data_IF_121832008613
#
_entry.id   IF_121832008613
#
_cell.length_a   1.000
_cell.length_b   1.000
_cell.length_c   1.000
_cell.angle_alpha   90.00
_cell.angle_beta   90.00
_cell.angle_gamma   90.00
#
_symmetry.space_group_name_H-M   'P 1'
#
loop_
_entity.id
_entity.type
_entity.pdbx_description
1 polymer ?
#
# COMPACT_ATOMS: atom_id res chain seq x y z
N UNK A 1 -23.99 12.62 25.01
CA UNK A 1 -23.21 11.17 25.86
C UNK A 1 -22.22 11.06 24.99
N UNK A 2 -22.55 10.42 23.73
CA UNK A 2 -21.69 10.18 22.69
C UNK A 2 -20.44 10.84 22.80
N UNK A 3 -20.36 12.30 22.52
CA UNK A 3 -19.41 13.43 22.15
C UNK A 3 -18.46 13.18 23.44
N UNK A 4 -18.77 13.41 24.91
CA UNK A 4 -18.33 13.21 25.91
C UNK A 4 -17.50 12.15 25.63
N UNK A 5 -17.87 11.21 26.14
CA UNK A 5 -17.34 9.49 25.71
C UNK A 5 -16.27 9.68 24.66
N UNK A 6 -16.19 10.04 23.21
CA UNK A 6 -15.01 10.71 22.99
C UNK A 6 -14.14 11.62 23.27
N UNK A 7 -14.37 12.29 23.76
CA UNK A 7 -13.63 13.58 23.87
C UNK A 7 -12.88 12.73 24.97
N UNK A 8 -13.11 12.34 26.26
CA UNK A 8 -12.86 11.39 27.34
C UNK A 8 -11.75 10.11 26.92
N UNK A 9 -11.97 9.39 26.24
CA UNK A 9 -11.63 8.33 25.60
C UNK A 9 -10.63 8.31 24.58
N UNK A 10 -10.77 9.20 23.80
CA UNK A 10 -9.78 9.15 22.55
C UNK A 10 -8.88 10.27 22.28
N UNK A 11 -7.71 9.80 22.76
CA UNK A 11 -6.98 10.56 22.65
C UNK A 11 -6.93 11.82 21.68
N UNK A 12 -6.05 12.75 22.25
CA UNK A 12 -6.04 14.40 20.79
C UNK A 12 -4.79 13.22 19.82
N UNK A 13 -4.68 14.14 18.90
CA UNK A 13 -3.40 14.28 18.49
C UNK A 13 -2.04 14.49 18.45
N UNK A 14 -1.96 15.56 19.75
CA UNK A 14 -0.61 15.90 20.53
C UNK A 14 -0.29 14.38 21.31
N UNK A 15 -1.08 13.60 21.73
CA UNK A 15 -1.04 12.98 22.47
C UNK A 15 -1.02 11.17 21.85
N UNK A 16 -1.68 11.19 21.09
CA UNK A 16 -1.68 9.88 20.08
C UNK A 16 -0.45 10.04 18.99
N UNK A 17 0.01 10.54 18.75
CA UNK A 17 1.71 10.64 17.75
C UNK A 17 2.84 10.09 18.60
N UNK A 18 2.68 10.75 19.69
CA UNK A 18 4.02 10.25 20.37
C UNK A 18 4.43 8.72 20.01
N UNK A 19 3.17 7.34 20.03
CA UNK A 19 3.66 6.59 20.14
C UNK A 19 3.40 5.61 18.79
N UNK A 20 2.26 6.87 17.97
CA UNK A 20 2.20 6.39 16.38
C UNK A 20 3.40 6.40 15.66
N UNK A 21 4.22 7.08 15.40
CA UNK A 21 4.84 7.59 14.67
C UNK A 21 6.24 6.41 15.22
N UNK A 22 6.50 5.52 16.00
CA UNK A 22 7.38 4.67 16.07
C UNK A 22 6.83 3.77 15.31
N UNK A 23 5.38 3.64 15.11
CA UNK A 23 4.95 2.38 14.34
C UNK A 23 4.76 2.97 12.71
N UNK A 24 4.60 4.19 12.45
CA UNK A 24 4.20 4.75 11.31
C UNK A 24 5.20 5.43 10.07
N UNK A 25 6.57 5.86 11.05
CA UNK A 25 7.47 6.55 10.28
C UNK A 25 8.55 5.13 9.91
N UNK A 26 9.09 4.63 8.98
CA UNK A 26 10.25 3.59 8.52
C UNK A 26 11.56 4.45 8.62
N UNK A 27 11.61 6.02 8.87
CA UNK A 27 13.03 6.62 9.51
C UNK A 27 13.12 6.72 10.42
N UNK A 28 14.50 6.88 11.19
CA UNK A 28 15.29 7.21 12.78
C UNK A 28 13.99 7.85 12.73
N UNK A 29 14.11 8.13 14.53
CA UNK A 29 12.86 8.29 15.24
C UNK A 29 13.64 9.62 15.99
N UNK A 30 15.08 9.30 15.83
CA UNK A 30 15.69 10.74 16.55
C UNK A 30 15.61 12.14 15.18
N UNK A 31 15.54 11.89 14.04
CA UNK A 31 15.05 13.00 12.83
C UNK A 31 14.46 14.00 13.37
N UNK A 32 15.16 14.97 12.62
CA UNK A 32 14.24 16.32 12.95
C UNK A 32 12.64 16.37 12.56
N UNK A 33 12.25 15.40 11.50
CA UNK A 33 10.78 15.73 10.88
C UNK A 33 10.39 14.56 12.03
N UNK A 34 11.13 13.26 12.72
CA UNK A 34 10.12 12.46 13.45
C UNK A 34 9.97 13.41 15.06
N UNK A 35 10.56 14.05 15.04
CA UNK A 35 10.30 15.17 16.42
C UNK A 35 9.51 16.13 16.22
N UNK A 36 9.38 16.51 15.22
CA UNK A 36 8.48 17.76 15.02
C UNK A 36 7.48 16.97 14.55
N UNK A 37 7.08 15.91 13.94
CA UNK A 37 5.63 14.80 14.06
C UNK A 37 5.38 14.45 15.43
N UNK A 38 6.74 14.40 16.42
CA UNK A 38 6.07 13.97 17.98
C UNK A 38 5.41 14.76 18.25
N UNK A 39 5.69 16.03 17.87
CA UNK A 39 5.24 17.49 18.73
C UNK A 39 4.13 17.77 18.38
N UNK A 40 3.84 17.33 16.93
CA UNK A 40 2.72 17.83 16.31
C UNK A 40 2.81 19.23 15.96
N UNK A 41 4.12 20.09 15.57
CA UNK A 41 4.35 21.14 15.26
C UNK A 41 3.68 21.78 14.15
N UNK A 42 3.03 22.83 14.16
CA UNK A 42 2.03 23.43 12.76
C UNK A 42 3.89 24.12 12.15
N UNK A 43 5.04 24.31 13.05
CA UNK A 43 5.77 25.40 12.16
C UNK A 43 7.07 24.54 11.57
N UNK A 44 7.05 22.85 11.88
CA UNK A 44 7.86 22.11 11.17
C UNK A 44 7.65 21.89 10.00
N UNK A 45 8.32 20.91 9.25
CA UNK A 45 8.58 20.36 8.34
C UNK A 45 7.07 19.97 7.57
N UNK A 46 6.44 20.21 6.68
CA UNK A 46 5.23 19.44 6.36
C UNK A 46 5.65 18.19 6.16
N UNK A 47 4.43 17.54 6.53
CA UNK A 47 4.54 15.73 7.04
C UNK A 47 3.06 15.40 6.78
N UNK A 48 2.46 15.10 5.54
CA UNK A 48 1.15 14.30 5.15
C UNK A 48 1.19 12.78 5.05
N UNK A 49 0.37 12.46 4.82
CA UNK A 49 0.00 10.83 4.98
C UNK A 49 -0.95 10.76 3.94
N UNK A 50 -1.04 10.85 2.66
CA UNK A 50 -2.70 10.21 2.05
C UNK A 50 -3.10 8.69 2.56
N UNK A 51 -4.09 9.12 2.80
CA UNK A 51 -4.74 7.17 2.95
C UNK A 51 -5.43 6.85 1.74
N UNK A 52 -6.48 7.73 1.04
CA UNK A 52 -7.07 7.76 0.32
C UNK A 52 -7.58 8.78 -1.12
N UNK A 53 -7.93 8.40 -2.20
CA UNK A 53 -8.29 9.20 -2.86
C UNK A 53 -9.88 9.20 -3.08
N UNK A 54 -9.99 9.97 -2.87
CA UNK A 54 -12.25 10.57 -3.48
C UNK A 54 -12.46 11.20 -4.52
N UNK A 55 -12.88 10.37 -5.21
CA UNK A 55 -13.19 11.35 -6.50
C UNK A 55 -14.63 12.11 -6.22
N UNK A 56 -13.78 12.99 -7.14
CA UNK A 56 -14.87 14.94 -7.22
C UNK A 56 -15.93 14.53 -7.89
N UNK A 57 -16.62 15.25 -7.82
CA UNK A 57 -18.46 14.93 -8.17
C UNK A 57 -18.52 15.29 -9.82
N UNK A 58 -17.08 15.74 -10.21
CA UNK A 58 -17.14 16.23 -11.39
C UNK A 58 -16.69 14.56 -12.18
N UNK A 59 -15.89 13.51 -11.45
CA UNK A 59 -15.27 12.26 -12.03
C UNK A 59 -14.09 12.62 -12.46
N UNK A 60 -13.64 13.91 -12.98
CA UNK A 60 -12.38 14.24 -13.88
C UNK A 60 -11.54 13.97 -12.45
N UNK A 61 -11.51 14.46 -11.53
CA UNK A 61 -10.14 14.74 -10.24
C UNK A 61 -10.79 14.04 -9.67
N UNK A 62 -9.21 13.67 -8.82
CA UNK A 62 -9.21 13.07 -7.23
C UNK A 62 -8.92 14.09 -6.25
N UNK A 63 -9.56 14.80 -5.31
CA UNK A 63 -9.47 15.02 -4.07
C UNK A 63 -8.30 13.70 -3.12
N UNK A 64 -6.75 14.08 -3.02
CA UNK A 64 -6.21 13.64 -1.58
C UNK A 64 -6.53 13.15 -0.52
N UNK A 65 -6.78 12.30 0.35
CA UNK A 65 -7.45 12.75 1.55
C UNK A 65 -6.45 11.96 2.21
N UNK A 66 -5.76 13.17 3.12
CA UNK A 66 -5.15 12.53 3.97
C UNK A 66 -4.74 13.40 5.43
N UNK A 67 -3.71 12.91 6.24
CA UNK A 67 -3.84 13.73 7.22
C UNK A 67 -2.26 14.25 7.42
N UNK A 68 -1.92 15.54 8.42
CA UNK A 68 -1.06 16.33 8.50
C UNK A 68 -0.68 15.96 9.50
N UNK A 69 0.62 15.59 9.63
CA UNK A 69 1.46 15.00 10.93
C UNK A 69 2.30 16.02 11.21
N UNK A 70 3.10 16.58 10.92
CA UNK A 70 3.90 18.30 11.46
C UNK A 70 3.76 18.67 9.66
N UNK A 71 3.57 20.64 10.47
CA UNK A 71 4.03 21.57 9.63
C UNK A 71 2.32 22.25 8.96
N UNK A 72 2.31 23.11 8.56
CA UNK A 72 1.01 23.72 8.34
C UNK A 72 1.20 23.89 6.49
N UNK A 73 0.01 23.28 5.49
CA UNK A 73 0.25 23.08 4.20
C UNK A 73 -0.82 24.57 3.88
N UNK A 74 -0.16 25.10 2.54
CA UNK A 74 -0.89 26.13 2.28
C UNK A 74 -0.74 25.81 0.88
N UNK A 75 -1.95 26.63 0.20
CA UNK A 75 -2.89 26.39 -1.01
C UNK A 75 -1.45 27.54 -2.17
N UNK A 76 -1.05 26.39 -3.28
CA UNK A 76 0.11 27.06 -4.30
C UNK A 76 1.89 26.49 -3.22
N UNK A 77 1.56 26.08 -2.40
CA UNK A 77 2.70 25.51 -1.98
C UNK A 77 3.37 24.32 -2.47
N UNK A 78 4.89 24.44 -2.66
CA UNK A 78 5.31 23.56 -3.77
C UNK A 78 5.58 22.27 -2.72
N UNK A 79 5.22 21.20 -2.50
CA UNK A 79 5.77 19.85 -1.93
C UNK A 79 6.38 18.89 -2.70
N UNK A 80 6.99 17.81 -2.15
CA UNK A 80 7.41 16.92 -2.45
C UNK A 80 6.69 15.40 -1.98
N UNK A 81 6.52 14.88 -3.17
CA UNK A 81 5.34 13.39 -3.07
C UNK A 81 6.29 12.37 -3.00
N UNK A 82 6.13 11.50 -2.14
CA UNK A 82 7.13 10.43 -2.30
C UNK A 82 6.02 9.34 -2.36
N UNK A 83 6.29 7.99 -3.50
CA UNK A 83 5.86 7.03 -3.65
C UNK A 83 5.91 5.48 -2.61
N UNK A 84 5.41 5.24 -2.53
CA UNK A 84 5.98 3.93 -1.66
C UNK A 84 6.73 2.91 -1.45
N UNK A 85 7.44 2.69 -2.44
CA UNK A 85 8.89 2.19 -2.82
C UNK A 85 9.57 3.38 -3.03
N UNK A 86 9.79 4.87 -2.28
CA UNK A 86 10.87 5.88 -2.20
C UNK A 86 11.70 5.31 -1.19
N UNK A 87 12.96 5.62 -1.36
CA UNK A 87 14.00 5.58 -0.29
C UNK A 87 14.92 6.43 -0.29
N UNK A 88 15.24 7.14 0.98
CA UNK A 88 16.08 8.46 0.96
C UNK A 88 17.12 8.52 0.17
N UNK A 89 17.54 9.09 -0.72
CA UNK A 89 19.01 9.01 -1.16
C UNK A 89 18.63 8.77 -2.57
N UNK A 90 17.69 7.85 -3.11
CA UNK A 90 17.06 7.65 -4.63
C UNK A 90 16.04 8.82 -5.20
N UNK A 91 16.08 8.87 -6.32
CA UNK A 91 15.09 9.94 -7.41
C UNK A 91 14.21 8.77 -7.80
N UNK A 92 14.01 7.85 -7.36
CA UNK A 92 13.06 7.18 -7.87
C UNK A 92 11.93 7.28 -6.92
N UNK A 93 10.30 7.47 -7.76
CA UNK A 93 9.55 7.68 -7.34
C UNK A 93 9.27 9.14 -6.38
N UNK A 94 10.27 10.07 -6.56
CA UNK A 94 9.77 11.25 -6.44
C UNK A 94 9.11 12.13 -7.52
N UNK A 95 8.08 13.11 -6.38
CA UNK A 95 7.68 13.68 -7.83
C UNK A 95 7.67 14.91 -6.86
N UNK A 96 7.33 16.53 -7.75
CA UNK A 96 8.10 17.27 -7.05
C UNK A 96 6.75 18.19 -8.05
N UNK A 97 5.80 18.65 -7.23
CA UNK A 97 4.45 19.31 -7.52
C UNK A 97 3.73 20.26 -6.84
N UNK A 98 3.27 21.57 -7.25
CA UNK A 98 2.57 22.29 -6.43
C UNK A 98 1.08 21.82 -5.98
N UNK A 99 0.75 22.30 -4.92
CA UNK A 99 -0.37 21.99 -4.63
C UNK A 99 -1.50 22.89 -5.25
N UNK A 100 -2.74 22.93 -5.84
CA UNK A 100 -3.33 23.88 -6.12
C UNK A 100 -4.45 24.61 -5.20
N UNK A 101 -5.05 23.14 -4.52
CA UNK A 101 -5.72 23.84 -3.35
C UNK A 101 -5.71 23.40 -2.22
N UNK A 102 -6.06 23.42 -1.13
CA UNK A 102 -6.24 22.60 0.56
C UNK A 102 -7.18 23.11 0.66
N UNK A 103 -8.40 21.76 1.33
CA UNK A 103 -9.34 21.84 2.15
C UNK A 103 -9.49 20.84 2.87
N UNK A 104 -11.02 21.29 3.52
CA UNK A 104 -11.56 20.26 4.58
C UNK A 104 -12.69 19.45 4.31
N UNK A 105 -12.86 18.24 4.25
CA UNK A 105 -14.09 17.21 3.96
C UNK A 105 -14.96 17.67 4.93
N UNK A 106 -16.32 18.18 5.15
CA UNK A 106 -17.43 17.78 5.62
C UNK A 106 -18.55 16.93 5.08
N UNK A 107 -18.33 16.01 4.90
CA UNK A 107 -19.26 14.47 4.64
C UNK A 107 -19.22 14.56 3.10
N UNK A 108 -19.53 15.15 2.43
CA UNK A 108 -19.80 15.25 0.59
C UNK A 108 -19.15 16.50 0.02
N UNK A 109 -18.97 17.87 1.21
CA UNK A 109 -18.77 18.99 0.44
C UNK A 109 -17.10 18.98 0.83
N UNK A 110 -16.51 19.90 -0.05
CA UNK A 110 -14.83 20.12 0.05
C UNK A 110 -14.72 21.63 0.46
N UNK A 111 -14.65 22.22 1.49
CA UNK A 111 -14.39 23.53 1.93
C UNK A 111 -13.11 23.88 1.71
N UNK A 112 -12.67 24.83 0.89
CA UNK A 112 -11.44 25.40 0.66
C UNK A 112 -11.05 26.26 1.42
N UNK A 113 -9.87 25.95 1.84
CA UNK A 113 -8.82 26.83 2.75
C UNK A 113 -7.67 27.41 2.42
N UNK A 114 -7.51 28.33 2.67
CA UNK A 114 -6.23 28.76 2.80
C UNK A 114 -4.70 28.09 3.04
N UNK A 115 -4.86 27.75 4.56
CA UNK A 115 -3.63 27.14 5.19
C UNK A 115 -4.59 26.04 5.50
N UNK A 116 -3.78 24.73 6.23
CA UNK A 116 -4.33 23.92 7.57
C UNK A 116 -3.03 23.54 8.03
N UNK A 117 -3.40 23.28 9.42
CA UNK A 117 -2.09 22.69 10.64
C UNK A 117 -1.97 21.60 10.99
N UNK A 118 -1.09 21.00 11.36
CA UNK A 118 -1.10 19.51 11.76
C UNK A 118 -1.98 18.95 12.92
N UNK A 119 -1.99 17.93 12.63
CA UNK A 119 -3.16 17.16 13.92
C UNK A 119 -4.52 16.77 12.61
N UNK A 120 -5.01 17.71 11.83
CA UNK A 120 -5.88 17.72 11.06
C UNK A 120 -6.08 16.83 10.08
N UNK A 121 -7.10 16.81 9.21
CA UNK A 121 -7.16 16.06 8.06
C UNK A 121 -7.51 17.23 6.81
N UNK A 122 -7.08 16.83 5.83
CA UNK A 122 -6.87 17.74 4.70
C UNK A 122 -7.28 16.56 3.28
N UNK A 123 -7.97 17.86 2.42
CA UNK A 123 -8.09 16.80 1.10
C UNK A 123 -7.33 18.28 0.31
N UNK A 124 -5.83 17.38 -0.62
CA UNK A 124 -5.31 17.96 -1.53
C UNK A 124 -5.83 18.11 -2.87
N UNK A 125 -5.99 18.74 -3.56
CA UNK A 125 -5.96 18.94 -4.69
C UNK A 125 -4.89 19.31 -6.27
N UNK A 126 -4.39 18.40 -6.94
CA UNK A 126 -3.41 18.88 -8.08
C UNK A 126 -2.20 18.00 -7.65
N UNK A 127 -2.17 17.00 -7.11
CA UNK A 127 -1.48 15.84 -6.75
C UNK A 127 -1.83 14.31 -7.08
N UNK A 128 -2.77 14.53 -7.65
CA UNK A 128 -3.94 13.26 -8.16
C UNK A 128 -2.73 12.69 -8.86
N UNK A 129 -2.22 12.93 -10.05
CA UNK A 129 -1.37 12.31 -11.26
C UNK A 129 -0.29 11.31 -11.08
N UNK A 130 0.42 12.03 -9.61
CA UNK A 130 1.62 11.52 -9.30
C UNK A 130 1.43 10.07 -8.41
N UNK A 131 -0.04 9.79 -7.88
CA UNK A 131 -0.33 8.70 -6.78
C UNK A 131 -1.24 7.86 -7.27
N UNK A 132 -0.18 6.43 -6.64
CA UNK A 132 -1.29 5.51 -7.26
C UNK A 132 -2.71 5.29 -5.80
N UNK A 133 -2.12 4.72 -4.97
CA UNK A 133 -2.65 4.76 -3.85
C UNK A 133 -2.50 5.57 -2.56
N UNK A 134 -1.47 5.36 -1.73
CA UNK A 134 -0.64 6.14 -0.83
C UNK A 134 0.52 6.81 -1.17
N UNK A 135 1.01 7.70 -0.05
CA UNK A 135 2.08 8.45 -0.51
C UNK A 135 2.07 9.23 0.79
N UNK A 136 3.44 9.40 1.30
CA UNK A 136 4.28 11.02 1.58
C UNK A 136 4.07 11.81 1.16
N UNK A 137 3.84 13.11 1.33
CA UNK A 137 3.99 14.37 0.82
C UNK A 137 4.95 15.05 2.07
N UNK A 138 5.94 15.67 1.59
CA UNK A 138 6.66 16.70 2.08
C UNK A 138 7.57 17.69 1.85
N UNK A 139 8.06 18.82 2.56
CA UNK A 139 8.78 19.61 2.40
C UNK A 139 9.99 19.38 2.21
N UNK A 140 10.89 18.65 3.52
CA UNK A 140 12.21 18.30 3.62
C UNK A 140 12.74 17.06 2.70
N UNK A 141 14.31 17.51 2.13
CA UNK A 141 14.85 16.72 1.70
C UNK A 141 15.04 15.29 1.90
N UNK A 142 14.97 15.45 3.35
CA UNK A 142 15.76 14.09 4.20
C UNK A 142 14.18 12.95 4.84
N UNK A 143 13.21 13.70 4.46
CA UNK A 143 12.14 12.91 5.09
C UNK A 143 12.19 11.36 4.71
N UNK A 144 11.77 10.47 5.62
CA UNK A 144 11.66 9.00 4.82
C UNK A 144 10.01 8.80 4.82
N UNK A 145 9.60 7.34 4.20
CA UNK A 145 8.25 7.23 3.90
C UNK A 145 7.99 6.90 5.44
N UNK A 146 6.58 7.26 5.20
CA UNK A 146 5.58 6.60 6.11
C UNK A 146 5.39 5.09 5.49
N UNK A 147 4.98 4.02 6.98
CA UNK A 147 5.08 2.37 6.62
C UNK A 147 3.94 2.29 5.16
N UNK A 148 3.75 1.87 4.44
CA UNK A 148 2.90 1.39 3.69
C UNK A 148 1.78 0.75 4.07
N UNK A 149 0.41 0.76 3.67
CA UNK A 149 -0.31 -0.25 4.50
C UNK A 149 -0.52 -1.41 4.06
N UNK A 150 -0.43 -1.93 5.51
CA UNK A 150 -0.72 -3.57 4.84
C UNK A 150 -2.09 -3.56 5.06
N UNK A 151 -2.97 -4.33 4.09
CA UNK A 151 -4.08 -4.60 3.63
C UNK A 151 -4.58 -6.17 4.30
N UNK A 152 -5.33 -6.23 5.73
CA UNK A 152 -5.51 -7.57 6.29
C UNK A 152 -6.04 -8.49 5.70
N UNK A 153 -6.44 -7.81 4.25
CA UNK A 153 -7.21 -9.35 3.20
C UNK A 153 -6.62 -8.73 2.30
N UNK A 154 -6.38 -10.53 1.74
CA UNK A 154 -5.67 -10.25 0.18
C UNK A 154 -6.99 -10.79 -0.85
N UNK A 155 -6.56 -9.83 -2.34
CA UNK A 155 -8.05 -10.06 -3.03
C UNK A 155 -7.87 -11.49 -3.53
N UNK A 156 -9.06 -12.15 -3.23
CA UNK A 156 -9.23 -13.48 -3.83
C UNK A 156 -9.74 -13.24 -5.12
N UNK A 157 -11.06 -13.00 -5.09
CA UNK A 157 -11.99 -13.22 -6.82
C UNK A 157 -11.12 -12.40 -7.46
N UNK A 158 -11.15 -12.77 -8.37
CA UNK A 158 -10.29 -12.41 -9.76
C UNK A 158 -11.60 -12.36 -11.12
N UNK A 159 -11.89 -11.46 -11.70
CA UNK A 159 -12.67 -11.59 -13.32
C UNK A 159 -11.80 -10.73 -14.21
N UNK A 160 -11.84 -11.55 -15.68
CA UNK A 160 -11.54 -11.34 -16.69
C UNK A 160 -12.67 -9.72 -17.30
N UNK A 161 -12.10 -8.87 -17.29
CA UNK A 161 -13.13 -7.73 -18.19
C UNK A 161 -12.77 -7.17 -19.42
N UNK A 162 -12.99 -7.25 -20.12
CA UNK A 162 -13.14 -6.58 -21.56
C UNK A 162 -14.26 -5.56 -22.14
N UNK A 163 -14.08 -4.83 -23.03
CA UNK A 163 -14.87 -3.71 -23.55
C UNK A 163 -15.89 -4.58 -24.47
N UNK A 164 -17.41 -4.50 -24.71
CA UNK A 164 -18.21 -5.26 -25.92
C UNK A 164 -17.24 -4.36 -27.24
N UNK A 165 -17.06 -3.21 -27.67
CA UNK A 165 -16.28 -2.45 -28.48
C UNK A 165 -15.29 -2.16 -28.38
N UNK A 166 -14.49 -2.75 -29.54
CA UNK A 166 -12.55 -2.75 -29.39
C UNK A 166 -12.03 -1.22 -29.40
N UNK A 167 -13.00 -0.09 -30.11
CA UNK A 167 -12.47 1.15 -30.06
C UNK A 167 -13.16 1.69 -28.67
N UNK A 168 -13.30 1.03 -27.69
CA UNK A 168 -13.48 1.60 -26.40
C UNK A 168 -12.12 1.31 -25.22
N UNK A 169 -11.28 0.62 -25.90
CA UNK A 169 -10.36 -0.01 -24.79
C UNK A 169 -9.71 0.93 -24.35
N UNK A 170 -9.31 1.93 -25.19
CA UNK A 170 -8.37 3.05 -24.34
C UNK A 170 -9.44 3.96 -23.21
N UNK A 171 -10.18 3.61 -23.40
CA UNK A 171 -11.49 4.04 -22.15
C UNK A 171 -11.45 3.12 -21.34
N UNK A 172 -11.48 1.79 -21.23
CA UNK A 172 -11.19 1.19 -20.37
C UNK A 172 -10.00 0.86 -19.37
N UNK A 173 -9.08 1.32 -20.18
CA UNK A 173 -7.29 1.07 -19.56
C UNK A 173 -7.47 2.81 -18.60
N UNK A 174 -7.47 3.23 -18.66
CA UNK A 174 -8.09 4.55 -18.17
C UNK A 174 -9.03 4.63 -16.89
N UNK A 175 -10.48 3.80 -17.21
CA UNK A 175 -11.16 3.83 -16.24
C UNK A 175 -10.66 3.00 -14.65
N UNK A 176 -9.85 1.79 -15.93
CA UNK A 176 -9.09 1.03 -14.58
C UNK A 176 -8.33 1.46 -13.13
N UNK A 177 -7.57 2.40 -14.76
CA UNK A 177 -6.16 3.43 -13.63
C UNK A 177 -6.97 4.26 -12.51
N UNK A 178 -8.35 4.85 -12.64
CA UNK A 178 -9.19 5.41 -11.64
C UNK A 178 -9.94 4.39 -11.01
N UNK A 179 -9.74 3.49 -11.09
CA UNK A 179 -10.67 2.63 -10.37
C UNK A 179 -9.49 2.13 -9.17
N UNK A 180 -8.01 1.63 -9.25
CA UNK A 180 -7.06 1.66 -8.47
C UNK A 180 -6.67 2.76 -7.26
N UNK A 181 -7.15 3.89 -8.01
CA UNK A 181 -7.09 5.29 -7.44
C UNK A 181 -7.72 5.03 -6.10
N UNK A 182 -8.89 4.88 -6.61
CA UNK A 182 -10.20 5.08 -5.68
C UNK A 182 -10.23 4.53 -4.37
N UNK A 183 -9.60 2.98 -4.61
CA UNK A 183 -10.43 2.05 -4.16
C UNK A 183 -8.87 0.93 -3.92
N UNK A 184 -8.26 1.13 -2.52
CA UNK A 184 -7.05 0.71 -2.48
C UNK A 184 -6.91 -0.79 -2.57
N UNK A 185 -7.73 -1.82 -2.20
CA UNK A 185 -7.72 -2.85 -2.02
C UNK A 185 -7.82 -4.24 -3.61
N UNK A 186 -8.41 -2.93 -4.64
CA UNK A 186 -8.42 -3.30 -6.08
C UNK A 186 -6.84 -3.31 -6.50
N UNK A 187 -6.81 -4.98 -7.20
CA UNK A 187 -5.66 -4.88 -7.84
C UNK A 187 -5.78 -5.01 -9.01
N UNK A 188 -5.64 -4.35 -10.30
CA UNK A 188 -5.80 -4.73 -11.73
C UNK A 188 -4.33 -5.34 -12.11
N UNK A 189 -4.43 -6.78 -12.78
CA UNK A 189 -3.74 -7.64 -13.31
C UNK A 189 -3.76 -7.60 -15.09
N UNK A 190 -2.64 -7.76 -15.71
CA UNK A 190 -2.64 -7.56 -17.01
C UNK A 190 -1.86 -9.03 -17.17
N UNK A 191 -2.93 -10.45 -17.46
CA UNK A 191 -2.89 -11.80 -17.61
C UNK A 191 -3.47 -11.62 -19.21
N UNK A 192 -1.93 -12.45 -19.61
CA UNK A 192 -2.65 -13.40 -21.36
C UNK A 192 -3.27 -11.74 -21.93
N UNK A 193 -3.00 -10.87 -22.18
CA UNK A 193 -3.61 -9.60 -22.77
C UNK A 193 -4.50 -9.06 -22.33
N UNK A 194 -5.47 -10.06 -21.39
CA UNK A 194 -6.76 -9.36 -20.42
C UNK A 194 -6.13 -8.87 -19.20
N UNK A 195 -7.14 -8.08 -18.97
CA UNK A 195 -6.95 -6.99 -17.70
C UNK A 195 -8.07 -7.72 -16.76
N UNK A 196 -7.53 -8.18 -15.74
CA UNK A 196 -8.32 -9.05 -14.60
C UNK A 196 -7.95 -7.96 -13.49
N UNK A 197 -9.31 -8.06 -12.80
CA UNK A 197 -9.39 -7.02 -11.23
C UNK A 197 -9.70 -8.42 -10.09
N UNK A 198 -8.83 -7.86 -9.65
CA UNK A 198 -8.99 -8.88 -8.15
C UNK A 198 -9.17 -7.82 -7.38
N UNK A 199 -10.60 -8.55 -6.24
CA UNK A 199 -11.40 -7.56 -5.40
C UNK A 199 -11.36 -8.68 -4.11
N UNK A 200 -11.29 -7.92 -3.19
CA UNK A 200 -11.57 -9.13 -1.55
C UNK A 200 -12.82 -9.80 -1.61
N UNK A 201 -13.92 -9.67 -2.53
CA UNK A 201 -15.06 -10.22 -2.30
C UNK A 201 -15.74 -10.36 -3.31
N UNK A 202 -16.82 -10.91 -3.53
CA UNK A 202 -18.19 -10.90 -4.42
C UNK A 202 -18.92 -9.56 -4.30
N UNK A 203 -19.13 -9.15 -3.32
CA UNK A 203 -19.69 -7.42 -3.06
C UNK A 203 -19.07 -6.83 -3.12
N UNK A 204 -18.02 -6.65 -3.25
CA UNK A 204 -17.14 -5.94 -3.54
C UNK A 204 -16.33 -5.47 -4.66
N UNK A 205 -16.70 -6.51 -5.66
CA UNK A 205 -16.33 -6.70 -6.93
C UNK A 205 -17.20 -6.51 -8.20
N UNK A 206 -19.03 -6.56 -7.62
CA UNK A 206 -19.91 -5.86 -7.82
C UNK A 206 -20.10 -4.18 -8.52
N UNK A 207 -19.75 -4.19 -6.70
CA UNK A 207 -19.37 -2.36 -6.59
C UNK A 207 -18.29 -2.08 -7.64
N UNK A 208 -17.24 -2.20 -7.80
CA UNK A 208 -15.98 -1.93 -8.69
C UNK A 208 -16.60 -2.49 -9.96
N UNK A 209 -17.11 -3.40 -10.56
CA UNK A 209 -17.63 -3.49 -12.11
C UNK A 209 -18.96 -2.06 -12.29
N UNK A 210 -19.25 -2.37 -11.47
CA UNK A 210 -20.73 -0.82 -11.52
C UNK A 210 -19.70 0.38 -11.47
N UNK A 211 -19.03 0.34 -10.85
CA UNK A 211 -18.80 2.10 -10.85
C UNK A 211 -17.69 2.25 -12.05
N UNK A 212 -17.13 1.28 -12.52
CA UNK A 212 -16.49 0.82 -13.61
C UNK A 212 -17.27 1.23 -15.35
N UNK A 213 -18.22 1.02 -15.17
CA UNK A 213 -19.22 1.40 -16.18
C UNK A 213 -20.26 2.54 -16.12
N UNK A 214 -20.20 2.70 -14.91
CA UNK A 214 -20.99 4.36 -14.45
C UNK A 214 -20.19 5.12 -14.47
N UNK A 215 -19.24 5.45 -13.60
CA UNK A 215 -18.55 6.40 -13.33
C UNK A 215 -17.55 6.89 -14.15
N UNK A 216 -16.13 5.93 -14.40
CA UNK A 216 -14.97 5.68 -15.05
C UNK A 216 -14.99 5.73 -16.20
N UNK A 217 -15.00 4.52 -16.89
CA UNK A 217 -14.99 3.85 -18.32
C UNK A 217 -16.44 4.95 -19.23
N UNK A 218 -17.48 4.52 -18.63
CA UNK A 218 -18.79 4.62 -19.46
C UNK A 218 -19.13 3.88 -20.57
N UNK A 219 -18.19 2.69 -20.80
CA UNK A 219 -18.73 2.14 -21.38
C UNK A 219 -18.88 0.31 -21.28
N UNK A 220 -19.68 -0.17 -22.37
CA UNK A 220 -20.88 -1.31 -21.76
C UNK A 220 -19.44 -2.32 -21.66
N UNK A 221 -19.73 -3.26 -20.71
CA UNK A 221 -18.59 -4.03 -20.05
C UNK A 221 -18.45 -5.37 -20.21
N UNK A 222 -17.67 -6.13 -20.64
CA UNK A 222 -18.24 -7.82 -21.25
C UNK A 222 -17.04 -8.12 -19.65
N UNK A 223 -18.22 -9.02 -19.34
CA UNK A 223 -17.15 -9.84 -17.91
C UNK A 223 -17.62 -11.05 -17.84
N UNK A 224 -16.23 -11.86 -17.62
CA UNK A 224 -16.02 -13.46 -17.38
C UNK A 224 -16.55 -13.81 -16.15
N UNK A 225 -16.78 -15.18 -16.01
CA UNK A 225 -17.50 -15.86 -14.64
C UNK A 225 -15.80 -15.59 -13.71
N UNK A 226 -16.86 -15.40 -12.40
CA UNK A 226 -15.30 -14.75 -11.35
C UNK A 226 -14.67 -16.11 -10.67
N UNK A 227 -13.43 -15.82 -10.91
CA UNK A 227 -12.32 -17.21 -10.36
C UNK A 227 -11.76 -17.19 -9.11
N UNK A 228 -11.73 -17.73 -8.03
CA UNK A 228 -11.17 -17.45 -6.61
C UNK A 228 -10.17 -18.14 -6.98
N UNK A 229 -8.81 -17.35 -6.67
CA UNK A 229 -7.07 -17.33 -6.95
C UNK A 229 -6.59 -18.90 -5.82
N UNK A 230 -6.19 -19.40 -6.51
CA UNK A 230 -5.88 -20.84 -5.69
C UNK A 230 -4.49 -20.70 -5.38
N UNK A 231 -3.82 -21.42 -4.23
CA UNK A 231 -2.41 -21.22 -3.73
C UNK A 231 -2.06 -23.03 -4.01
N UNK A 232 -0.72 -22.90 -4.53
CA UNK A 232 -0.25 -24.45 -4.40
C UNK A 232 0.57 -24.69 -3.25
N UNK A 233 0.07 -25.81 -2.34
CA UNK A 233 1.07 -26.44 -1.26
C UNK A 233 1.00 -27.76 -1.11
N UNK A 234 2.67 -28.15 -1.11
CA UNK A 234 3.00 -29.54 -0.59
C UNK A 234 2.70 -30.25 0.59
N UNK A 235 1.98 -31.34 0.66
CA UNK A 235 1.54 -31.96 1.69
C UNK A 235 2.74 -33.01 2.75
N UNK A 236 3.39 -33.57 2.00
CA UNK A 236 4.57 -34.61 1.85
C UNK A 236 6.06 -33.87 1.33
N UNK A 237 6.76 -34.61 1.94
CA UNK A 237 8.47 -34.58 1.83
C UNK A 237 8.37 -34.74 0.30
N UNK A 238 9.58 -34.36 -0.80
CA UNK A 238 9.74 -35.34 -2.47
C UNK A 238 9.93 -36.51 -1.92
N UNK A 239 9.64 -37.48 -2.60
CA UNK A 239 10.55 -39.01 -2.53
C UNK A 239 11.74 -39.01 -3.15
N UNK A 240 11.82 -37.97 -4.45
CA UNK A 240 13.27 -38.42 -5.26
C UNK A 240 13.96 -36.49 -5.26
N UNK A 241 14.96 -36.29 -5.05
CA UNK A 241 15.81 -35.68 -5.06
C UNK A 241 15.66 -34.68 -6.99
N UNK A 242 14.88 -33.63 -6.79
CA UNK A 242 14.54 -33.07 -8.31
C UNK A 242 16.23 -32.68 -9.17
N UNK A 243 16.49 -33.27 -10.03
CA UNK A 243 17.26 -32.40 -10.49
C UNK A 243 17.34 -31.76 -12.27
N UNK A 244 17.70 -30.78 -11.86
CA UNK A 244 18.02 -30.20 -13.20
C UNK A 244 19.07 -29.60 -13.55
N UNK A 245 19.27 -29.58 -15.16
CA UNK A 245 21.03 -28.96 -15.70
C UNK A 245 20.40 -27.88 -16.32
N UNK A 246 21.14 -26.68 -16.43
CA UNK A 246 20.65 -26.00 -17.15
C UNK A 246 21.28 -25.88 -18.77
N UNK A 247 20.78 -24.99 -19.89
CA UNK A 247 20.89 -25.63 -21.18
C UNK A 247 22.35 -25.33 -21.80
N UNK A 248 22.90 -25.10 -20.94
CA UNK A 248 24.55 -25.03 -21.10
C UNK A 248 25.31 -26.06 -20.27
N UNK A 249 24.52 -26.69 -19.90
CA UNK A 249 25.07 -28.06 -19.11
C UNK A 249 26.30 -27.66 -18.24
N UNK A 250 26.64 -26.89 -17.85
CA UNK A 250 27.62 -26.48 -16.63
C UNK A 250 26.87 -26.49 -15.30
N UNK A 251 25.76 -26.20 -15.16
CA UNK A 251 25.36 -25.69 -13.79
C UNK A 251 24.42 -26.89 -13.19
N UNK A 252 24.80 -27.85 -12.52
CA UNK A 252 23.88 -28.74 -12.21
C UNK A 252 22.70 -27.96 -10.42
N UNK A 253 21.63 -28.42 -10.38
CA UNK A 253 20.53 -27.93 -9.00
C UNK A 253 20.13 -29.24 -9.01
N UNK A 254 20.02 -30.04 -7.74
CA UNK A 254 19.66 -30.85 -7.32
C UNK A 254 18.53 -29.97 -5.61
N UNK A 255 17.35 -30.56 -5.52
CA UNK A 255 16.77 -29.36 -5.19
C UNK A 255 15.72 -30.71 -4.12
N UNK A 256 14.84 -30.44 -3.14
CA UNK A 256 13.98 -31.47 -2.44
C UNK A 256 12.73 -30.43 -2.03
N UNK A 257 11.48 -30.53 -1.83
CA UNK A 257 10.66 -29.81 -1.40
C UNK A 257 10.26 -30.60 0.06
N UNK A 258 10.19 -29.40 0.77
CA UNK A 258 9.62 -30.38 2.71
C UNK A 258 8.33 -29.25 2.43
N UNK A 259 7.02 -29.66 3.64
CA UNK A 259 6.11 -28.99 3.69
C UNK A 259 6.58 -27.75 4.61
N UNK A 260 6.02 -26.62 4.90
CA UNK A 260 6.42 -25.95 6.47
C UNK A 260 5.39 -26.59 7.26
N UNK A 261 5.95 -25.91 8.60
CA UNK A 261 5.53 -26.00 9.71
C UNK A 261 4.37 -25.25 9.74
N UNK A 262 3.02 -25.70 10.53
CA UNK A 262 2.14 -25.59 11.12
C UNK A 262 2.34 -23.76 11.28
N UNK A 263 1.77 -22.90 10.81
CA UNK A 263 2.09 -21.09 11.81
C UNK A 263 3.26 -20.70 11.03
N UNK A 264 4.01 -21.48 10.47
CA UNK A 264 5.42 -20.78 10.11
C UNK A 264 4.75 -19.74 8.84
N UNK A 265 4.53 -20.16 7.86
CA UNK A 265 3.67 -19.19 6.59
C UNK A 265 3.00 -18.23 7.33
N UNK A 266 2.15 -18.08 8.53
CA UNK A 266 1.40 -16.97 9.05
C UNK A 266 2.70 -16.30 10.05
N UNK A 267 3.42 -16.57 10.47
CA UNK A 267 5.11 -15.92 11.12
C UNK A 267 5.55 -14.94 9.96
N UNK A 268 5.83 -15.65 9.03
CA UNK A 268 6.50 -14.79 7.99
C UNK A 268 5.53 -14.04 7.09
N UNK A 269 4.39 -14.18 6.58
CA UNK A 269 3.42 -13.06 5.76
C UNK A 269 3.36 -11.46 7.09
N UNK A 270 3.05 -11.96 8.79
CA UNK A 270 2.86 -11.17 9.42
C UNK A 270 4.16 -10.31 9.57
N UNK A 271 5.30 -10.70 9.07
CA UNK A 271 6.47 -9.99 9.17
C UNK A 271 7.19 -10.26 10.32
N UNK A 272 6.74 -11.36 11.95
CA UNK A 272 7.45 -11.63 12.23
C UNK A 272 9.07 -11.87 12.40
N UNK A 273 8.83 -12.57 10.88
CA UNK A 273 10.06 -13.23 10.45
C UNK A 273 10.30 -12.57 9.06
N UNK A 274 11.29 -12.06 8.98
CA UNK A 274 11.83 -11.23 7.64
C UNK A 274 12.96 -11.48 7.18
N UNK A 275 13.13 -11.62 5.94
CA UNK A 275 14.48 -11.60 5.26
C UNK A 275 15.10 -10.23 5.66
N UNK A 276 15.06 -9.86 6.07
CA UNK A 276 15.76 -8.62 6.78
C UNK A 276 16.72 -7.90 8.18
N UNK A 277 15.90 -9.17 9.03
CA UNK A 277 16.31 -9.11 10.06
C UNK A 277 17.81 -9.72 10.40
N UNK A 278 18.18 -9.18 11.56
CA UNK A 278 19.68 -9.70 12.01
C UNK A 278 19.63 -12.18 11.74
N UNK A 279 19.86 -12.29 11.43
CA UNK A 279 20.04 -14.02 11.11
C UNK A 279 20.47 -14.18 12.41
N UNK A 280 21.07 -14.14 13.67
CA UNK A 280 20.43 -14.71 15.05
C UNK A 280 19.22 -14.19 15.44
N UNK A 281 18.72 -13.44 15.42
CA UNK A 281 17.34 -13.25 16.03
C UNK A 281 16.55 -14.23 15.48
N UNK A 282 16.28 -14.01 13.98
CA UNK A 282 15.47 -15.27 13.57
C UNK A 282 15.63 -16.29 13.57
N UNK A 283 17.13 -16.92 14.15
CA UNK A 283 17.15 -18.47 13.56
C UNK A 283 16.75 -18.61 15.48
N UNK A 284 16.85 -17.75 16.26
CA UNK A 284 16.02 -17.75 17.93
C UNK A 284 14.75 -18.40 17.45
N UNK A 285 14.38 -17.79 17.02
CA UNK A 285 12.66 -17.26 16.93
C UNK A 285 12.68 -19.16 16.30
N UNK A 286 13.34 -19.63 15.05
CA UNK A 286 12.60 -20.61 14.59
C UNK A 286 13.22 -21.67 15.51
N UNK A 287 14.33 -22.06 16.04
CA UNK A 287 14.55 -22.65 16.74
C UNK A 287 13.27 -22.83 17.98
N UNK A 288 13.20 -22.18 18.80
CA UNK A 288 12.60 -21.64 19.96
C UNK A 288 10.77 -21.84 20.10
N UNK A 289 10.46 -21.87 18.80
CA UNK A 289 8.86 -21.89 18.33
C UNK A 289 8.34 -22.51 17.55
N UNK A 290 9.77 -23.08 16.35
CA UNK A 290 9.10 -24.03 15.17
C UNK A 290 10.49 -25.47 15.31
N UNK A 291 11.40 -25.32 16.10
CA UNK A 291 12.03 -26.75 16.14
C UNK A 291 13.01 -26.89 15.28
N UNK A 292 13.11 -25.94 14.39
CA UNK A 292 14.46 -25.90 13.50
C UNK A 292 15.95 -26.18 13.90
N UNK A 293 16.81 -26.73 13.42
CA UNK A 293 18.15 -26.73 13.40
C UNK A 293 18.96 -25.67 13.15
N UNK A 294 19.72 -25.67 14.24
CA UNK A 294 20.16 -24.07 14.23
C UNK A 294 21.57 -24.42 12.80
N UNK A 295 21.87 -25.02 12.42
CA UNK A 295 22.73 -25.45 11.06
C UNK A 295 21.93 -24.53 10.05
N UNK A 296 20.36 -25.50 10.36
CA UNK A 296 19.39 -25.16 8.93
C UNK A 296 19.18 -23.52 9.04
N UNK A 297 18.75 -23.07 9.92
CA UNK A 297 18.14 -21.66 9.73
C UNK A 297 19.05 -20.25 10.01
N UNK A 298 20.56 -20.80 9.95
CA UNK A 298 21.26 -20.16 9.20
C UNK A 298 21.82 -20.36 7.64
N UNK A 299 21.53 -21.00 7.00
CA UNK A 299 21.30 -20.95 5.35
C UNK A 299 20.51 -20.52 4.64
N UNK A 300 19.27 -20.37 5.56
CA UNK A 300 17.96 -19.62 4.63
C UNK A 300 18.59 -18.98 3.75
N UNK A 301 18.42 -18.79 2.58
CA UNK A 301 18.95 -17.99 1.13
C UNK A 301 17.42 -17.02 1.06
N UNK A 302 16.53 -16.97 1.02
CA UNK A 302 15.73 -15.95 0.70
C UNK A 302 14.21 -16.53 1.17
N UNK A 303 12.92 -15.40 1.37
CA UNK A 303 11.61 -16.20 0.99
C UNK A 303 10.84 -15.68 -0.01
N UNK A 304 9.84 -16.71 0.09
CA UNK A 304 9.30 -15.93 -1.43
C UNK A 304 7.86 -15.95 -1.26
N UNK A 305 7.08 -14.99 -2.03
CA UNK A 305 7.36 -15.14 -3.72
C UNK A 305 7.77 -13.45 -3.84
N UNK A 306 7.81 -12.89 -2.75
CA UNK A 306 8.49 -11.40 -2.62
C UNK A 306 9.06 -11.28 -1.27
N UNK A 307 10.09 -10.72 -1.43
CA UNK A 307 11.21 -10.46 -0.16
C UNK A 307 10.56 -9.39 0.36
N UNK A 308 9.81 -10.25 1.91
CA UNK A 308 9.51 -8.91 2.72
C UNK A 308 10.23 -8.10 3.97
#
# INVERSE_FOLDING_TARGET
AMLHLIVLHLPSPVQAQVYRIQHLYEGPQDDQVACAMKACDPKGDVMIYISKKIPAQDGSRFLCFGRIFSGTIVSGATVRILGPDFRPGSTSDLQIKNVTNVGVMVGDRCISMASVPAGNVVALTGIDKCLLKTATVTTSAEAHNFRVMKFSVSPVVRVAVDVKDPTDHAKLVDGLKKLIQADSLVQVLNENGQQVIAAAGELHLEICLADLEKTHARCPLKVATPIVTYRETITAESRQVAFTKTTNKHNKFFMRAVPLEEGLADAIESGRISSKQDPKQRSKILVEEFGWDLAATKKIWAFGPFDN
#
